data_IF_907456818616
#
_entry.id   IF_907456818616
#
_cell.length_a   1.000
_cell.length_b   1.000
_cell.length_c   1.000
_cell.angle_alpha   90.00
_cell.angle_beta   90.00
_cell.angle_gamma   90.00
#
_symmetry.space_group_name_H-M   'P 1'
#
loop_
_entity.id
_entity.type
_entity.pdbx_description
1 polymer ?
#
# COMPACT_ATOMS: atom_id res chain seq x y z
N UNK A 1 -12.81 14.02 -22.75
CA UNK A 1 -14.35 14.07 -23.60
C UNK A 1 -14.41 15.50 -23.55
N UNK A 2 -13.86 15.76 -25.50
CA UNK A 2 -14.42 16.68 -25.99
C UNK A 2 -15.56 17.68 -25.79
N UNK A 3 -15.32 18.60 -25.00
CA UNK A 3 -16.76 19.92 -24.73
C UNK A 3 -17.46 19.95 -26.21
N UNK A 4 -17.55 19.18 -27.32
CA UNK A 4 -18.29 19.42 -28.76
C UNK A 4 -19.17 17.96 -28.56
N UNK A 5 -20.54 18.88 -28.15
CA UNK A 5 -21.25 17.46 -28.43
C UNK A 5 -21.64 16.93 -29.80
N UNK A 6 -21.76 15.55 -29.84
CA UNK A 6 -21.81 15.09 -31.19
C UNK A 6 -22.68 15.65 -31.89
N UNK A 7 -23.37 16.73 -32.23
CA UNK A 7 -23.91 17.65 -32.67
C UNK A 7 -23.48 18.60 -33.76
N UNK A 8 -22.63 19.27 -32.97
CA UNK A 8 -22.03 20.48 -32.88
C UNK A 8 -20.77 19.85 -34.06
N UNK A 9 -19.87 19.14 -33.27
CA UNK A 9 -19.00 18.09 -34.19
C UNK A 9 -19.45 17.43 -35.44
N UNK A 10 -20.92 17.28 -35.77
CA UNK A 10 -20.99 16.79 -37.00
C UNK A 10 -21.36 18.05 -37.90
N UNK A 11 -21.97 19.48 -37.67
CA UNK A 11 -21.66 20.83 -38.53
C UNK A 11 -20.32 21.05 -38.22
N UNK A 12 -18.99 21.34 -38.23
CA UNK A 12 -18.30 21.49 -38.09
C UNK A 12 -17.25 20.54 -39.37
N UNK A 13 -17.67 20.06 -40.02
CA UNK A 13 -17.14 18.91 -40.84
C UNK A 13 -16.96 19.42 -41.97
N UNK A 14 -15.40 20.13 -42.91
CA UNK A 14 -15.37 20.73 -43.76
C UNK A 14 -16.24 20.19 -45.17
N UNK A 15 -15.90 18.98 -45.19
CA UNK A 15 -16.74 18.31 -46.14
C UNK A 15 -17.66 17.09 -45.61
N UNK A 16 -18.84 17.27 -45.17
CA UNK A 16 -19.83 16.10 -44.75
C UNK A 16 -20.37 15.33 -45.89
N UNK A 17 -20.15 15.81 -47.11
CA UNK A 17 -20.82 14.69 -48.38
C UNK A 17 -20.31 13.99 -48.63
N UNK A 18 -18.33 13.68 -48.26
CA UNK A 18 -17.65 12.93 -48.26
C UNK A 18 -17.12 12.28 -47.29
N UNK A 19 -18.15 11.82 -46.72
CA UNK A 19 -17.77 10.99 -45.58
C UNK A 19 -17.88 9.79 -46.25
N UNK A 20 -17.01 8.70 -45.77
CA UNK A 20 -16.92 7.20 -46.25
C UNK A 20 -18.32 6.83 -45.56
N UNK A 21 -19.41 6.24 -45.85
CA UNK A 21 -20.69 5.92 -45.58
C UNK A 21 -20.38 4.44 -44.06
N UNK A 22 -19.24 3.60 -44.44
CA UNK A 22 -18.84 2.63 -43.52
C UNK A 22 -18.52 3.49 -41.93
N UNK A 23 -18.32 4.65 -41.90
CA UNK A 23 -18.12 5.67 -40.89
C UNK A 23 -19.30 6.37 -40.23
N UNK A 24 -20.47 5.88 -40.80
CA UNK A 24 -21.68 6.47 -40.54
C UNK A 24 -22.62 5.34 -39.28
N UNK A 25 -23.15 5.49 -38.13
CA UNK A 25 -23.85 4.95 -37.40
C UNK A 25 -24.94 4.09 -38.29
N UNK A 26 -24.76 2.87 -37.78
CA UNK A 26 -26.32 2.21 -38.23
C UNK A 26 -27.28 2.46 -37.31
N UNK A 27 -27.40 3.20 -36.94
CA UNK A 27 -28.56 3.94 -35.49
C UNK A 27 -28.97 4.83 -36.08
N UNK A 28 -28.11 6.01 -36.40
CA UNK A 28 -28.23 7.96 -36.42
C UNK A 28 -28.47 7.68 -37.61
N UNK A 29 -27.77 7.49 -38.59
CA UNK A 29 -27.46 7.46 -40.29
C UNK A 29 -26.35 8.90 -40.12
N UNK A 30 -25.22 9.27 -38.96
CA UNK A 30 -24.30 9.98 -39.24
C UNK A 30 -23.23 9.98 -38.74
N UNK A 31 -22.04 10.54 -38.68
CA UNK A 31 -20.89 10.03 -38.02
C UNK A 31 -20.58 9.88 -37.17
N UNK A 32 -20.24 8.19 -36.47
CA UNK A 32 -20.01 7.44 -35.66
C UNK A 32 -19.17 8.70 -34.22
N UNK A 33 -19.81 8.34 -33.44
CA UNK A 33 -18.99 9.32 -32.25
C UNK A 33 -18.87 8.89 -30.98
N UNK A 34 -17.40 7.94 -30.46
CA UNK A 34 -16.83 7.14 -29.47
C UNK A 34 -17.49 5.87 -30.08
N UNK A 35 -16.77 5.44 -31.38
CA UNK A 35 -18.07 4.34 -32.52
C UNK A 35 -17.66 3.07 -31.50
N UNK A 36 -18.36 1.84 -31.49
CA UNK A 36 -18.21 0.57 -31.22
C UNK A 36 -19.08 -0.28 -32.41
N UNK A 37 -18.20 -1.08 -32.80
CA UNK A 37 -18.22 -2.34 -33.72
C UNK A 37 -18.89 -3.18 -33.25
N UNK A 38 -20.22 -3.93 -33.85
CA UNK A 38 -20.58 -5.70 -33.37
C UNK A 38 -19.50 -6.37 -33.61
N UNK A 39 -18.97 -7.36 -33.44
CA UNK A 39 -18.28 -8.44 -33.29
C UNK A 39 -18.76 -9.14 -34.58
N UNK A 40 -19.91 -9.41 -34.66
CA UNK A 40 -20.35 -10.37 -35.93
C UNK A 40 -20.69 -9.45 -37.24
N UNK A 41 -21.27 -8.63 -37.13
CA UNK A 41 -21.97 -8.02 -38.46
C UNK A 41 -20.85 -6.77 -38.76
N UNK A 42 -19.83 -6.09 -38.48
CA UNK A 42 -18.62 -5.24 -37.94
C UNK A 42 -19.18 -3.73 -38.71
N UNK A 43 -20.60 -3.85 -37.74
CA UNK A 43 -21.31 -1.95 -38.22
C UNK A 43 -21.10 -1.63 -37.31
N UNK A 44 -21.05 -0.39 -37.34
CA UNK A 44 -20.73 0.90 -36.28
C UNK A 44 -21.82 1.65 -36.05
N UNK A 45 -21.77 1.85 -34.42
CA UNK A 45 -22.61 2.35 -33.86
C UNK A 45 -22.14 4.06 -32.86
N UNK A 46 -23.02 5.04 -32.87
CA UNK A 46 -22.45 5.85 -31.54
C UNK A 46 -22.45 5.15 -30.50
N UNK A 47 -21.53 5.07 -29.23
CA UNK A 47 -21.77 4.96 -27.97
C UNK A 47 -23.22 4.85 -27.73
N UNK A 48 -23.63 6.35 -27.17
CA UNK A 48 -24.67 6.86 -26.76
C UNK A 48 -26.41 6.07 -27.50
N UNK A 49 -26.32 5.80 -28.81
CA UNK A 49 -26.97 5.28 -29.62
C UNK A 49 -26.90 4.13 -29.42
N UNK A 50 -26.12 2.90 -29.13
CA UNK A 50 -26.40 1.86 -29.52
C UNK A 50 -26.59 0.97 -27.70
N UNK A 51 -26.39 1.89 -26.64
CA UNK A 51 -26.53 1.90 -25.36
C UNK A 51 -28.13 1.99 -25.31
N UNK A 52 -28.53 3.03 -25.88
CA UNK A 52 -30.19 3.71 -25.83
C UNK A 52 -31.05 2.42 -26.70
N UNK A 53 -30.39 1.85 -27.44
CA UNK A 53 -31.13 0.72 -28.21
C UNK A 53 -31.06 -0.51 -27.49
N UNK A 54 -29.78 -0.71 -26.86
CA UNK A 54 -29.33 -1.94 -25.81
C UNK A 54 -30.59 -2.00 -24.54
N UNK A 55 -30.87 -0.36 -24.42
CA UNK A 55 -31.80 -0.23 -23.05
C UNK A 55 -33.29 -1.07 -23.13
N UNK A 56 -33.88 -1.25 -24.45
CA UNK A 56 -35.15 -1.20 -25.23
C UNK A 56 -35.05 -2.82 -25.75
N UNK A 57 -33.52 -3.05 -26.54
CA UNK A 57 -33.48 -4.28 -27.17
C UNK A 57 -32.87 -5.43 -26.92
N UNK A 58 -32.48 -6.60 -26.63
CA UNK A 58 -31.32 -6.79 -26.57
C UNK A 58 -30.47 -7.66 -27.70
N UNK A 59 -30.80 -7.06 -29.04
CA UNK A 59 -30.07 -7.75 -30.16
C UNK A 59 -29.54 -6.71 -31.13
N UNK A 60 -28.55 -6.85 -31.59
CA UNK A 60 -28.47 -6.44 -33.03
C UNK A 60 -28.96 -5.47 -33.54
N UNK A 61 -29.06 -3.98 -33.73
CA UNK A 61 -30.14 -3.44 -34.71
C UNK A 61 -30.33 -4.25 -35.86
N UNK A 62 -29.18 -4.64 -36.85
CA UNK A 62 -29.44 -5.67 -38.19
C UNK A 62 -29.70 -7.03 -37.69
N UNK A 63 -29.98 -7.27 -36.48
CA UNK A 63 -30.63 -8.77 -35.97
C UNK A 63 -29.38 -10.18 -36.38
N UNK A 64 -28.24 -9.74 -36.34
CA UNK A 64 -27.49 -10.52 -36.03
C UNK A 64 -27.81 -12.14 -35.83
N UNK A 65 -27.72 -13.26 -35.97
CA UNK A 65 -28.88 -14.25 -35.60
C UNK A 65 -27.80 -14.88 -34.04
N UNK A 66 -27.09 -14.61 -33.51
CA UNK A 66 -27.07 -14.35 -31.86
C UNK A 66 -27.74 -13.50 -31.14
N UNK A 67 -28.54 -13.99 -30.13
CA UNK A 67 -29.74 -13.60 -28.75
C UNK A 67 -28.90 -12.11 -28.64
N UNK A 68 -27.61 -12.71 -27.93
CA UNK A 68 -26.95 -11.11 -27.06
C UNK A 68 -26.05 -11.02 -28.16
N UNK A 69 -26.19 -9.43 -28.29
CA UNK A 69 -24.83 -8.75 -28.99
C UNK A 69 -23.54 -8.14 -28.17
N UNK A 70 -22.55 -8.56 -29.01
CA UNK A 70 -21.11 -8.58 -28.43
C UNK A 70 -21.14 -7.20 -29.41
N UNK A 71 -20.24 -6.32 -28.73
CA UNK A 71 -19.30 -5.11 -28.83
C UNK A 71 -18.22 -4.90 -28.62
N UNK A 72 -17.16 -4.57 -29.47
CA UNK A 72 -16.16 -4.15 -29.42
C UNK A 72 -15.68 -3.00 -29.72
N UNK A 73 -14.21 -2.34 -29.77
CA UNK A 73 -13.76 -1.25 -29.80
C UNK A 73 -13.41 -1.35 -31.67
N UNK A 74 -13.90 -0.58 -32.41
CA UNK A 74 -13.42 -0.94 -33.68
C UNK A 74 -11.79 -0.63 -34.11
N UNK A 75 -11.58 -1.56 -35.00
CA UNK A 75 -9.79 -1.27 -35.64
C UNK A 75 -9.68 -0.36 -35.90
N UNK A 76 -8.33 -0.17 -35.22
CA UNK A 76 -7.27 1.03 -35.55
C UNK A 76 -7.62 1.67 -36.80
N UNK A 77 -7.61 1.22 -38.13
CA UNK A 77 -7.42 1.86 -39.41
C UNK A 77 -8.96 2.60 -39.42
N UNK A 78 -10.19 2.07 -38.42
CA UNK A 78 -11.08 2.83 -38.49
C UNK A 78 -11.09 3.91 -37.36
N UNK A 79 -10.42 4.11 -36.66
CA UNK A 79 -10.25 5.26 -35.82
C UNK A 79 -9.31 6.51 -36.02
N UNK A 80 -8.04 5.49 -36.70
CA UNK A 80 -7.30 6.63 -37.69
C UNK A 80 -7.87 7.16 -38.88
N UNK A 81 -8.78 7.00 -39.61
CA UNK A 81 -9.71 7.34 -40.86
C UNK A 81 -10.20 8.58 -40.07
N UNK A 82 -11.33 8.49 -38.79
CA UNK A 82 -12.32 8.85 -38.67
C UNK A 82 -11.05 10.23 -37.95
N UNK A 83 -10.33 9.64 -37.37
CA UNK A 83 -9.19 11.15 -36.98
C UNK A 83 -8.58 12.34 -37.71
N UNK A 84 -8.43 11.56 -38.76
CA UNK A 84 -8.14 12.52 -39.78
C UNK A 84 -8.69 13.18 -40.46
N UNK A 85 -10.41 12.80 -40.47
CA UNK A 85 -11.45 13.93 -40.78
C UNK A 85 -10.89 15.17 -40.40
N UNK A 86 -11.51 16.41 -41.46
CA UNK A 86 -11.14 17.81 -41.21
C UNK A 86 -12.45 18.38 -40.96
N UNK A 87 -12.13 19.06 -39.84
CA UNK A 87 -13.16 19.97 -39.04
C UNK A 87 -12.84 21.88 -39.05
N UNK A 88 -13.78 22.27 -38.93
CA UNK A 88 -13.87 24.00 -38.94
C UNK A 88 -13.44 24.30 -36.95
N UNK A 89 -13.04 24.51 -36.41
CA UNK A 89 -12.90 25.19 -35.51
C UNK A 89 -14.13 25.38 -35.11
N UNK A 90 -15.00 25.15 -33.96
CA UNK A 90 -16.14 25.62 -32.76
C UNK A 90 -16.19 27.26 -32.98
N UNK A 91 -14.59 27.95 -32.76
CA UNK A 91 -15.26 29.59 -32.46
C UNK A 91 -15.20 29.73 -33.77
N UNK A 92 -15.85 30.66 -33.90
CA UNK A 92 -16.32 31.50 -35.13
C UNK A 92 -14.86 32.20 -35.90
N UNK A 93 -14.43 33.09 -34.76
CA UNK A 93 -13.32 33.90 -35.38
C UNK A 93 -11.83 33.03 -35.86
N UNK A 94 -11.84 31.62 -35.45
CA UNK A 94 -10.84 30.62 -35.71
C UNK A 94 -11.14 30.19 -37.02
N UNK A 95 -10.55 30.29 -38.26
CA UNK A 95 -10.54 30.05 -39.82
C UNK A 95 -9.71 28.37 -39.84
N UNK A 96 -9.32 28.13 -38.61
CA UNK A 96 -8.04 26.98 -38.84
C UNK A 96 -8.72 25.78 -39.21
N UNK A 97 -8.40 24.93 -40.16
CA UNK A 97 -9.09 23.32 -40.16
C UNK A 97 -7.81 22.64 -39.68
N UNK A 98 -8.83 21.65 -38.75
CA UNK A 98 -8.12 21.03 -37.70
C UNK A 98 -8.26 19.75 -37.97
N UNK A 99 -7.53 18.37 -37.80
CA UNK A 99 -8.16 17.12 -37.92
C UNK A 99 -8.88 16.53 -36.86
N UNK A 100 -10.00 15.99 -36.80
CA UNK A 100 -10.71 15.62 -35.28
C UNK A 100 -10.08 14.77 -34.20
N UNK A 101 -8.56 14.24 -34.58
CA UNK A 101 -7.75 13.60 -33.47
C UNK A 101 -7.08 14.51 -32.86
N UNK A 102 -6.97 16.03 -33.60
CA UNK A 102 -6.43 17.17 -32.31
C UNK A 102 -7.47 18.09 -31.86
N UNK A 103 -7.87 18.11 -32.03
CA UNK A 103 -9.26 19.17 -31.98
C UNK A 103 -8.94 19.56 -30.46
N UNK A 104 -8.94 18.80 -29.73
CA UNK A 104 -9.09 18.94 -28.30
C UNK A 104 -7.24 19.70 -27.88
N UNK A 105 -6.16 19.38 -28.82
CA UNK A 105 -5.24 19.63 -28.35
C UNK A 105 -5.48 21.49 -29.08
N UNK A 106 -5.69 21.63 -30.02
CA UNK A 106 -6.39 22.67 -30.81
C UNK A 106 -7.30 23.29 -29.90
N UNK A 107 -8.37 23.37 -29.31
CA UNK A 107 -9.04 23.94 -28.47
C UNK A 107 -8.79 24.85 -27.10
N UNK A 108 -7.42 24.07 -26.53
CA UNK A 108 -7.05 24.22 -25.32
C UNK A 108 -5.87 25.60 -25.92
N UNK A 109 -5.12 25.82 -27.28
CA UNK A 109 -4.46 26.57 -27.62
C UNK A 109 -4.93 27.81 -28.67
N UNK A 110 -6.24 27.76 -28.66
CA UNK A 110 -7.21 28.36 -30.05
C UNK A 110 -7.03 30.12 -29.28
N UNK A 111 -6.38 30.88 -29.78
CA UNK A 111 -6.66 32.56 -29.24
C UNK A 111 -7.96 32.92 -29.62
N UNK A 112 -8.57 32.26 -29.97
CA UNK A 112 -10.32 32.38 -30.26
C UNK A 112 -11.04 32.02 -28.92
N UNK A 113 -10.57 30.81 -28.62
CA UNK A 113 -11.08 30.05 -27.11
C UNK A 113 -11.40 31.44 -25.99
N UNK A 114 -12.61 31.23 -25.33
CA UNK A 114 -12.85 31.80 -24.27
C UNK A 114 -12.57 31.16 -22.86
N UNK A 115 -11.88 31.71 -21.94
CA UNK A 115 -12.14 31.50 -20.85
C UNK A 115 -12.10 32.11 -19.42
N UNK A 116 -12.41 31.51 -18.71
CA UNK A 116 -12.24 32.33 -17.31
C UNK A 116 -11.18 33.03 -17.20
N UNK A 117 -11.53 34.47 -16.50
CA UNK A 117 -9.75 34.66 -15.68
C UNK A 117 -9.36 33.95 -14.59
N UNK A 118 -8.04 33.43 -14.52
CA UNK A 118 -7.88 32.53 -13.10
C UNK A 118 -7.34 33.48 -12.02
N UNK A 119 -7.64 34.71 -12.18
CA UNK A 119 -7.38 35.65 -10.89
C UNK A 119 -8.58 35.50 -10.07
N UNK A 120 -8.41 35.04 -8.83
CA UNK A 120 -9.58 34.61 -7.98
C UNK A 120 -10.86 36.16 -7.45
N UNK A 121 -12.00 36.16 -7.75
CA UNK A 121 -12.49 37.06 -7.49
C UNK A 121 -12.73 37.95 -9.13
N UNK A 122 -12.26 37.20 -10.45
CA UNK A 122 -12.32 37.88 -11.62
C UNK A 122 -13.35 36.78 -12.00
N UNK A 123 -14.48 37.54 -12.55
CA UNK A 123 -15.54 36.65 -13.44
C UNK A 123 -15.70 36.82 -14.65
N UNK A 124 -14.32 38.01 -15.03
CA UNK A 124 -14.22 38.07 -16.62
C UNK A 124 -14.51 36.49 -16.82
N UNK A 125 -15.07 36.71 -19.06
CA UNK A 125 -14.60 36.26 -19.66
C UNK A 125 -13.56 36.63 -20.95
N UNK A 126 -12.18 36.06 -21.13
CA UNK A 126 -11.26 36.72 -21.63
C UNK A 126 -10.85 35.75 -23.16
N UNK A 127 -10.74 35.63 -24.05
CA UNK A 127 -10.42 35.18 -25.30
C UNK A 127 -9.04 35.16 -25.21
N UNK A 128 -8.19 33.90 -25.27
CA UNK A 128 -7.04 33.41 -25.23
C UNK A 128 -5.99 34.31 -25.55
N UNK A 129 -6.14 34.92 -26.99
CA UNK A 129 -5.55 36.27 -27.75
C UNK A 129 -5.27 37.59 -26.53
N UNK A 130 -6.54 38.08 -25.79
CA UNK A 130 -6.20 38.81 -24.88
C UNK A 130 -6.20 38.49 -23.49
N UNK A 131 -5.87 37.03 -23.33
CA UNK A 131 -5.54 36.60 -21.66
C UNK A 131 -3.88 37.92 -21.11
N UNK A 132 -3.18 37.42 -21.75
CA UNK A 132 -1.75 38.03 -21.46
C UNK A 132 -2.10 39.60 -21.00
N UNK A 133 -3.11 40.44 -21.74
CA UNK A 133 -2.55 41.81 -21.61
C UNK A 133 -4.08 41.69 -20.72
N UNK A 134 -5.40 41.09 -20.24
CA UNK A 134 -5.95 41.35 -19.14
C UNK A 134 -4.76 40.54 -17.66
N UNK A 135 -3.93 39.82 -18.13
CA UNK A 135 -3.44 39.40 -17.00
C UNK A 135 -2.88 40.76 -16.40
N UNK A 136 -2.07 41.10 -17.21
CA UNK A 136 -1.35 42.44 -16.79
C UNK A 136 -2.56 43.63 -16.03
N UNK A 137 -3.68 43.75 -16.84
CA UNK A 137 -4.52 44.83 -16.45
C UNK A 137 -5.45 44.77 -14.98
N UNK A 138 -5.86 43.01 -14.83
CA UNK A 138 -6.51 42.60 -14.18
C UNK A 138 -6.54 43.18 -12.33
N UNK A 139 -7.61 43.92 -12.40
CA UNK A 139 -7.52 44.32 -10.88
C UNK A 139 -7.34 43.55 -9.85
N UNK A 140 -7.78 41.95 -10.40
CA UNK A 140 -7.93 41.40 -9.21
C UNK A 140 -6.28 40.42 -8.98
N UNK A 141 -5.27 40.82 -9.97
CA UNK A 141 -4.34 40.09 -9.99
C UNK A 141 -3.21 40.44 -8.75
N UNK A 142 -2.90 39.50 -8.09
CA UNK A 142 -1.90 39.81 -6.91
C UNK A 142 -0.32 40.50 -7.11
N UNK A 143 -0.17 41.48 -6.86
CA UNK A 143 1.45 42.09 -6.32
C UNK A 143 1.69 42.13 -5.35
N UNK A 144 3.05 42.39 -5.03
CA UNK A 144 4.11 42.56 -4.01
C UNK A 144 4.70 43.81 -3.60
N UNK A 145 3.84 44.03 -2.60
CA UNK A 145 4.34 45.30 -2.08
C UNK A 145 5.99 45.84 -1.62
N UNK A 146 6.46 46.19 -2.46
CA UNK A 146 7.98 47.09 -2.46
C UNK A 146 8.43 47.32 -0.77
N UNK A 147 8.04 47.93 0.02
CA UNK A 147 8.13 48.56 1.09
C UNK A 147 7.89 46.99 2.56
N UNK A 148 6.77 46.05 2.49
CA UNK A 148 6.66 45.37 3.21
C UNK A 148 6.23 44.03 2.88
N UNK A 149 6.96 44.07 1.48
CA UNK A 149 6.68 42.15 0.64
C UNK A 149 5.62 41.42 0.91
N UNK A 150 4.04 41.86 1.34
CA UNK A 150 3.18 41.36 1.81
C UNK A 150 2.52 41.90 0.20
N UNK A 151 1.56 40.27 0.05
CA UNK A 151 1.27 40.11 -1.57
C UNK A 151 -0.78 40.25 -1.39
N UNK A 152 -0.89 41.17 -2.18
CA UNK A 152 -2.22 41.81 -2.47
C UNK A 152 -2.74 42.24 -3.43
N UNK A 153 -4.17 41.92 -3.47
CA UNK A 153 -4.75 42.32 -4.64
C UNK A 153 -5.31 43.71 -5.25
N UNK A 154 -4.69 44.05 -6.51
CA UNK A 154 -4.60 45.44 -6.77
C UNK A 154 -6.06 46.27 -6.28
N UNK A 155 -7.04 45.48 -6.73
CA UNK A 155 -8.68 46.14 -6.36
C UNK A 155 -8.60 46.34 -4.70
N UNK A 156 -7.20 45.67 -4.24
CA UNK A 156 -7.52 46.16 -2.48
C UNK A 156 -6.80 47.01 -2.04
N UNK A 157 -7.24 48.21 -1.72
CA UNK A 157 -6.44 49.48 -0.52
C UNK A 157 -5.69 48.65 0.71
N UNK A 158 -3.68 48.88 0.28
CA UNK A 158 -2.83 48.15 0.97
C UNK A 158 -2.44 49.62 1.89
N UNK A 159 -2.32 48.79 3.21
CA UNK A 159 -1.82 49.59 4.07
C UNK A 159 -0.72 48.81 4.92
N UNK A 160 0.19 49.15 4.22
CA UNK A 160 1.93 49.03 4.61
C UNK A 160 1.94 48.46 6.60
N UNK A 161 1.63 49.52 7.43
CA UNK A 161 1.42 49.55 8.38
C UNK A 161 0.65 48.34 9.18
N UNK A 162 -0.56 47.74 8.34
CA UNK A 162 -1.55 47.16 9.08
C UNK A 162 -1.09 46.03 8.51
N UNK A 163 -0.34 45.31 7.20
CA UNK A 163 0.32 44.58 7.19
C UNK A 163 1.13 43.54 7.49
N UNK A 164 2.14 45.13 8.10
CA UNK A 164 3.31 44.74 8.86
C UNK A 164 3.05 44.02 10.11
N UNK A 165 1.65 44.88 10.97
CA UNK A 165 1.57 44.46 12.44
C UNK A 165 0.98 43.66 12.22
N UNK A 166 0.16 42.67 11.19
CA UNK A 166 -0.60 41.41 10.95
C UNK A 166 0.63 40.48 11.00
N UNK A 167 1.76 40.51 9.93
CA UNK A 167 2.79 39.86 10.10
C UNK A 167 3.80 39.81 11.30
N UNK A 168 3.87 40.48 12.07
CA UNK A 168 4.40 40.53 13.38
C UNK A 168 3.51 39.58 14.28
N UNK A 169 2.11 39.71 14.41
CA UNK A 169 1.46 39.08 15.16
C UNK A 169 0.93 37.52 14.69
N UNK A 170 1.07 37.39 13.07
CA UNK A 170 1.25 35.95 12.64
C UNK A 170 3.11 35.66 13.52
N UNK A 171 3.72 36.15 13.04
CA UNK A 171 4.85 35.38 13.38
C UNK A 171 5.26 35.22 15.04
N UNK A 172 4.58 35.83 15.84
CA UNK A 172 4.85 35.92 17.61
C UNK A 172 3.54 34.82 17.76
N UNK A 173 2.50 33.91 16.83
CA UNK A 173 2.00 32.89 17.14
C UNK A 173 2.49 31.96 16.76
N UNK A 174 3.20 31.48 15.95
CA UNK A 174 4.39 30.53 14.76
C UNK A 174 5.23 30.72 15.82
N UNK A 175 5.75 31.38 16.57
CA UNK A 175 6.91 31.55 17.66
C UNK A 175 6.69 30.50 19.27
N UNK A 176 5.13 31.32 19.70
CA UNK A 176 4.66 30.54 20.51
C UNK A 176 4.25 29.15 20.39
N UNK A 177 3.84 28.77 19.07
CA UNK A 177 3.76 27.10 19.04
C UNK A 177 4.77 26.36 18.88
N UNK A 178 6.11 26.90 18.29
CA UNK A 178 7.29 26.39 18.29
C UNK A 178 7.55 25.79 19.65
N UNK A 179 7.60 27.10 20.90
CA UNK A 179 7.90 26.80 22.04
C UNK A 179 6.90 25.72 22.19
N UNK A 180 5.60 25.63 22.68
CA UNK A 180 4.90 24.80 22.95
C UNK A 180 5.52 23.13 22.47
N UNK A 181 5.23 22.97 21.28
CA UNK A 181 6.12 21.85 20.81
C UNK A 181 7.64 21.48 20.85
N UNK A 182 8.18 22.58 21.30
CA UNK A 182 9.27 22.28 22.09
C UNK A 182 9.56 21.87 23.32
N UNK A 183 8.61 22.36 24.33
CA UNK A 183 8.33 21.98 25.56
C UNK A 183 7.76 20.51 25.87
N UNK A 184 6.63 20.27 25.13
CA UNK A 184 6.48 18.92 24.87
C UNK A 184 7.17 17.76 24.60
N UNK A 185 8.15 18.01 23.65
CA UNK A 185 9.52 17.29 23.03
C UNK A 185 10.22 17.16 23.95
N UNK A 186 10.65 17.79 24.97
CA UNK A 186 11.16 17.91 25.62
C UNK A 186 10.78 16.89 27.08
N UNK A 187 9.41 16.79 27.03
CA UNK A 187 8.65 16.35 28.82
C UNK A 187 8.49 14.73 27.76
N UNK A 188 8.45 14.54 27.03
CA UNK A 188 8.24 12.84 26.18
C UNK A 188 10.05 12.43 26.06
N UNK A 189 10.46 13.21 25.72
CA UNK A 189 12.19 13.10 26.36
C UNK A 189 12.75 12.51 27.43
N UNK A 190 12.34 12.76 28.68
CA UNK A 190 11.92 12.47 29.74
C UNK A 190 11.42 11.17 29.90
N UNK A 191 10.26 10.66 29.72
CA UNK A 191 9.42 9.90 29.55
C UNK A 191 10.65 8.75 29.21
N UNK A 192 10.74 8.98 28.17
CA UNK A 192 11.63 7.81 27.39
C UNK A 192 13.01 7.65 28.07
N UNK A 193 13.52 8.72 28.62
CA UNK A 193 14.80 8.13 29.32
C UNK A 193 14.10 7.86 30.65
N UNK A 194 13.17 7.77 31.28
CA UNK A 194 12.92 7.01 32.74
C UNK A 194 12.33 5.51 32.12
N UNK A 195 11.89 5.52 30.73
CA UNK A 195 11.49 3.92 30.42
C UNK A 195 12.62 2.80 30.23
N UNK A 196 13.34 4.06 29.74
CA UNK A 196 15.29 3.14 28.86
C UNK A 196 16.02 3.25 30.31
N UNK A 197 15.95 3.48 31.84
CA UNK A 197 16.35 3.22 32.34
C UNK A 197 15.68 2.00 33.42
N UNK A 198 14.23 2.18 33.20
CA UNK A 198 13.61 0.39 33.88
C UNK A 198 14.15 -0.54 32.93
N UNK A 199 13.82 -0.72 31.70
CA UNK A 199 14.33 -1.39 30.64
C UNK A 199 16.09 -1.77 30.84
N UNK A 200 17.07 -1.09 31.12
CA UNK A 200 18.27 -1.31 31.73
C UNK A 200 17.88 -2.02 33.12
N UNK A 201 17.47 -1.67 34.38
CA UNK A 201 17.74 -2.30 35.12
C UNK A 201 16.92 -3.70 34.79
N UNK A 202 16.02 -3.99 34.33
CA UNK A 202 15.14 -5.44 34.39
C UNK A 202 16.59 -6.40 33.35
N UNK A 203 17.42 -6.26 32.49
CA UNK A 203 17.90 -6.41 31.57
C UNK A 203 19.04 -6.78 32.83
N UNK A 204 19.57 -5.88 33.47
CA UNK A 204 20.68 -6.27 34.67
C UNK A 204 20.50 -7.30 35.39
N UNK A 205 19.73 -7.84 35.65
CA UNK A 205 19.41 -9.23 36.39
C UNK A 205 20.05 -10.29 36.36
N UNK A 206 20.96 -10.76 36.82
CA UNK A 206 21.54 -11.88 36.47
C UNK A 206 20.95 -13.15 36.58
N UNK A 207 20.65 -13.29 34.97
CA UNK A 207 19.85 -14.85 34.64
C UNK A 207 21.10 -15.86 35.21
N UNK A 208 20.91 -16.29 36.55
CA UNK A 208 21.89 -17.20 37.08
C UNK A 208 21.49 -18.80 36.42
N UNK A 209 22.16 -18.63 35.22
CA UNK A 209 22.13 -20.49 34.84
C UNK A 209 22.88 -21.17 35.81
N UNK A 210 21.88 -21.77 36.49
CA UNK A 210 22.16 -23.33 37.55
C UNK A 210 23.00 -24.48 36.40
N UNK A 211 24.56 -24.18 36.68
CA UNK A 211 25.19 -25.08 35.69
C UNK A 211 24.93 -26.31 36.88
N UNK A 212 24.89 -27.74 35.74
CA UNK A 212 24.82 -28.91 36.57
C UNK A 212 25.67 -29.11 36.27
N UNK A 213 26.63 -30.04 37.62
CA UNK A 213 27.67 -30.44 37.91
C UNK A 213 27.73 -31.58 38.13
N UNK A 214 28.53 -32.56 37.92
CA UNK A 214 29.43 -33.66 38.91
C UNK A 214 29.38 -33.66 40.30
N UNK A 215 30.29 -34.93 40.82
CA UNK A 215 30.36 -35.07 42.54
C UNK A 215 31.82 -34.07 42.91
N UNK A 216 31.99 -33.56 41.46
CA UNK A 216 33.59 -32.93 41.81
C UNK A 216 33.55 -31.11 41.92
N UNK A 217 31.91 -31.55 40.93
CA UNK A 217 32.08 -29.59 40.87
C UNK A 217 32.11 -29.40 38.85
N UNK A 218 32.61 -30.65 38.33
CA UNK A 218 32.93 -30.50 36.84
C UNK A 218 31.70 -30.46 36.61
N UNK A 219 31.73 -29.46 35.00
CA UNK A 219 30.13 -29.28 33.88
C UNK A 219 30.00 -30.43 33.59
N UNK A 220 28.49 -31.05 33.36
CA UNK A 220 28.30 -31.66 32.68
C UNK A 220 27.26 -31.32 31.50
N UNK A 221 27.96 -32.06 30.08
CA UNK A 221 26.92 -31.89 29.24
C UNK A 221 26.05 -32.81 28.80
N UNK A 222 24.84 -32.52 27.86
CA UNK A 222 24.20 -33.75 27.90
C UNK A 222 24.02 -34.14 25.81
N UNK A 223 23.63 -35.85 26.49
CA UNK A 223 24.45 -36.66 25.23
C UNK A 223 23.18 -37.40 24.95
N UNK A 224 23.18 -38.30 23.81
CA UNK A 224 22.40 -38.77 23.05
C UNK A 224 22.31 -39.75 24.19
N UNK A 225 20.85 -40.61 24.15
CA UNK A 225 20.65 -41.64 25.53
C UNK A 225 21.22 -42.94 25.51
N UNK A 226 21.96 -42.67 26.19
CA UNK A 226 22.69 -44.60 26.43
C UNK A 226 22.55 -45.18 27.17
N UNK A 227 21.85 -46.33 26.92
CA UNK A 227 21.59 -47.80 28.04
C UNK A 227 22.15 -48.80 28.28
N UNK A 228 22.27 -49.35 29.41
CA UNK A 228 22.57 -50.52 30.18
C UNK A 228 24.18 -50.16 30.25
N UNK A 229 24.14 -48.63 30.57
CA UNK A 229 25.93 -48.16 31.07
C UNK A 229 25.44 -48.08 32.76
N UNK A 230 26.66 -48.22 33.55
CA UNK A 230 26.71 -47.80 35.01
C UNK A 230 26.86 -46.21 35.30
N UNK A 231 26.10 -45.84 35.68
CA UNK A 231 25.69 -44.72 36.60
C UNK A 231 27.06 -44.04 37.19
N UNK A 232 27.85 -42.91 36.81
CA UNK A 232 28.78 -42.59 37.66
C UNK A 232 28.77 -42.29 39.18
N UNK A 233 26.99 -42.22 39.96
CA UNK A 233 26.52 -41.97 40.91
C UNK A 233 26.32 -42.96 41.68
N UNK A 234 25.02 -43.31 41.06
CA UNK A 234 24.31 -44.62 41.50
C UNK A 234 24.97 -46.53 41.08
N UNK A 235 26.18 -46.17 40.20
CA UNK A 235 26.57 -47.43 39.80
C UNK A 235 25.33 -48.85 39.13
N UNK A 236 23.73 -48.20 39.09
CA UNK A 236 22.54 -49.06 38.67
C UNK A 236 23.08 -48.44 36.92
N UNK A 237 22.47 -49.52 35.87
CA UNK A 237 22.67 -49.87 34.97
C UNK A 237 21.28 -50.33 33.93
N UNK A 238 20.02 -49.97 34.93
CA UNK A 238 18.30 -50.07 34.80
C UNK A 238 18.34 -48.66 34.04
N UNK A 239 19.08 -47.41 33.99
CA UNK A 239 18.52 -46.04 33.87
C UNK A 239 19.54 -45.67 32.85
N UNK A 240 18.40 -44.44 31.79
CA UNK A 240 18.65 -44.05 30.70
C UNK A 240 20.22 -42.77 31.07
N UNK A 241 21.61 -43.28 30.67
CA UNK A 241 22.34 -42.34 30.71
C UNK A 241 22.29 -41.08 30.10
N UNK A 242 21.90 -40.05 30.52
CA UNK A 242 21.96 -38.46 29.16
C UNK A 242 23.14 -37.74 30.13
N UNK A 243 23.72 -37.59 30.76
CA UNK A 243 24.89 -36.70 31.34
C UNK A 243 26.06 -37.29 31.26
N UNK A 244 27.32 -36.57 30.19
CA UNK A 244 28.69 -36.82 30.42
C UNK A 244 29.34 -35.84 31.43
N UNK A 245 30.14 -35.79 32.01
CA UNK A 245 31.55 -35.27 33.01
C UNK A 245 32.21 -34.61 31.65
N UNK A 246 32.40 -33.47 31.08
CA UNK A 246 33.40 -33.28 30.35
C UNK A 246 35.31 -33.78 30.67
N UNK A 247 35.37 -33.49 32.02
CA UNK A 247 36.66 -33.90 32.73
C UNK A 247 36.62 -34.85 33.36
N UNK A 248 35.84 -35.86 33.85
CA UNK A 248 35.74 -37.43 34.60
C UNK A 248 35.56 -37.99 33.56
N UNK A 249 35.16 -37.79 32.78
CA UNK A 249 34.92 -38.61 31.65
C UNK A 249 33.94 -39.57 31.76
N UNK A 250 32.97 -39.32 33.10
CA UNK A 250 32.18 -40.25 33.56
C UNK A 250 30.25 -39.87 33.38
N UNK A 251 29.51 -40.94 33.07
CA UNK A 251 28.60 -40.92 32.78
C UNK A 251 27.44 -40.60 34.37
N UNK A 252 26.44 -39.90 33.77
CA UNK A 252 25.43 -40.30 34.98
C UNK A 252 23.90 -39.85 34.28
N UNK A 253 22.64 -40.74 34.81
CA UNK A 253 21.77 -41.13 33.98
C UNK A 253 21.00 -40.20 34.62
N UNK A 254 19.68 -39.76 34.13
CA UNK A 254 18.66 -39.19 34.48
C UNK A 254 18.01 -38.67 35.86
N UNK A 255 18.32 -39.81 36.42
CA UNK A 255 17.28 -39.80 37.92
C UNK A 255 18.49 -39.15 38.92
N UNK A 256 19.60 -39.29 38.34
CA UNK A 256 20.92 -39.10 39.45
C UNK A 256 21.06 -37.59 39.47
N UNK A 257 21.02 -37.17 38.24
CA UNK A 257 21.48 -36.11 37.63
C UNK A 257 20.11 -35.53 36.72
N UNK A 258 18.78 -34.49 37.08
CA UNK A 258 17.51 -33.89 36.55
C UNK A 258 18.42 -33.03 36.01
N UNK A 259 17.46 -33.26 34.15
CA UNK A 259 17.47 -32.32 32.90
C UNK A 259 17.04 -31.24 33.80
N UNK A 260 17.78 -29.59 33.74
CA UNK A 260 16.93 -28.45 33.63
C UNK A 260 17.12 -27.68 32.60
N UNK A 261 16.01 -27.08 32.15
CA UNK A 261 15.72 -26.35 31.12
C UNK A 261 15.32 -25.11 31.10
N UNK A 262 15.36 -23.85 30.29
CA UNK A 262 15.38 -22.29 31.02
C UNK A 262 14.70 -21.67 29.08
N UNK A 263 14.31 -20.54 29.51
CA UNK A 263 13.54 -19.66 28.54
C UNK A 263 13.71 -20.50 27.52
N UNK A 264 12.78 -22.00 27.47
CA UNK A 264 12.09 -22.70 25.94
C UNK A 264 13.45 -23.27 25.48
N UNK A 265 14.76 -23.43 26.19
CA UNK A 265 15.46 -24.18 25.21
C UNK A 265 16.30 -25.26 26.37
N UNK A 266 16.81 -26.34 25.79
CA UNK A 266 17.24 -27.85 25.91
C UNK A 266 18.21 -27.31 26.51
N UNK A 267 18.88 -28.41 27.46
CA UNK A 267 19.75 -28.80 28.35
C UNK A 267 21.70 -28.27 27.16
N UNK A 268 21.54 -28.32 26.44
CA UNK A 268 22.43 -27.52 25.28
C UNK A 268 22.49 -26.36 24.57
N UNK A 269 21.13 -25.79 25.41
CA UNK A 269 20.79 -24.26 24.58
C UNK A 269 20.23 -23.67 23.20
N UNK A 270 19.46 -25.27 22.52
CA UNK A 270 18.61 -25.03 21.49
C UNK A 270 17.16 -24.37 21.97
N UNK A 271 16.53 -23.91 20.91
CA UNK A 271 15.28 -23.85 21.05
C UNK A 271 14.49 -25.13 21.21
N UNK A 272 13.76 -25.46 22.18
CA UNK A 272 12.26 -26.84 22.19
C UNK A 272 11.30 -25.86 20.99
N UNK A 273 10.64 -26.73 20.07
CA UNK A 273 9.91 -26.36 19.17
C UNK A 273 8.98 -27.55 19.08
N UNK A 274 7.18 -26.81 19.31
CA UNK A 274 6.21 -27.71 19.54
C UNK A 274 5.84 -28.75 18.44
N UNK A 275 5.42 -29.80 19.05
CA UNK A 275 4.94 -31.08 17.63
C UNK A 275 3.52 -31.47 18.08
N UNK A 276 3.10 -31.29 17.55
CA UNK A 276 1.56 -31.68 17.81
C UNK A 276 0.98 -32.88 17.39
N UNK A 277 1.87 -33.42 16.89
CA UNK A 277 1.35 -35.06 16.38
C UNK A 277 2.69 -35.95 17.14
N UNK A 278 2.94 -35.61 18.61
CA UNK A 278 3.53 -36.72 19.61
C UNK A 278 2.98 -38.26 18.83
N UNK A 279 4.44 -38.82 18.60
CA UNK A 279 3.60 -40.39 19.43
C UNK A 279 4.05 -40.99 20.49
N UNK A 280 2.58 -41.90 20.43
CA UNK A 280 2.73 -42.28 21.68
C UNK A 280 3.78 -43.14 22.87
N UNK A 281 4.98 -43.33 21.91
CA UNK A 281 6.24 -44.16 22.66
C UNK A 281 6.86 -42.71 23.24
N UNK A 282 6.90 -42.03 22.89
CA UNK A 282 7.64 -40.47 23.55
C UNK A 282 7.48 -40.57 24.94
N UNK A 283 8.12 -40.83 26.04
CA UNK A 283 8.50 -40.07 27.17
C UNK A 283 8.98 -38.74 27.79
N UNK A 284 8.58 -37.89 28.80
CA UNK A 284 9.00 -36.57 28.86
C UNK A 284 10.22 -37.20 29.13
N UNK A 285 11.49 -36.66 29.17
CA UNK A 285 12.91 -36.27 29.85
C UNK A 285 13.14 -35.71 30.99
N UNK A 286 12.31 -34.53 31.74
CA UNK A 286 12.09 -33.95 32.85
C UNK A 286 10.97 -34.85 33.90
N UNK A 287 10.01 -35.30 33.58
CA UNK A 287 9.32 -35.96 34.30
C UNK A 287 9.59 -37.77 34.18
N UNK A 288 9.78 -38.15 33.26
CA UNK A 288 9.98 -39.84 33.17
C UNK A 288 8.45 -40.18 32.58
N UNK A 289 7.54 -39.40 32.53
CA UNK A 289 6.26 -39.99 32.52
C UNK A 289 6.40 -40.09 30.75
N UNK A 290 5.19 -40.94 30.42
CA UNK A 290 4.60 -41.30 28.94
C UNK A 290 3.40 -40.92 28.82
N UNK A 291 3.08 -39.27 28.99
CA UNK A 291 1.75 -38.67 29.32
C UNK A 291 1.30 -38.38 28.57
N UNK A 292 1.34 -38.70 26.93
CA UNK A 292 1.08 -38.26 25.78
C UNK A 292 -0.51 -39.22 25.46
N UNK A 293 -1.30 -38.62 25.32
CA UNK A 293 -2.35 -39.07 24.68
C UNK A 293 -2.78 -38.82 23.36
N UNK A 294 -2.95 -39.48 22.41
CA UNK A 294 -3.17 -39.10 21.25
C UNK A 294 -3.50 -37.75 20.93
N UNK A 295 -3.17 -36.74 20.54
CA UNK A 295 -3.52 -35.36 19.92
C UNK A 295 -3.55 -34.19 21.18
N UNK A 296 -2.16 -34.63 22.52
CA UNK A 296 -1.55 -34.01 23.13
C UNK A 296 -0.14 -33.87 22.46
N UNK A 297 0.06 -32.40 22.26
CA UNK A 297 1.48 -32.09 21.58
C UNK A 297 2.49 -32.21 22.77
N UNK A 298 4.12 -32.28 22.24
CA UNK A 298 4.82 -32.26 23.17
C UNK A 298 6.63 -30.69 22.74
N UNK A 299 6.92 -29.89 23.55
CA UNK A 299 8.27 -29.80 23.47
C UNK A 299 9.21 -30.33 22.88
N UNK A 300 9.74 -30.19 21.90
CA UNK A 300 11.20 -30.95 21.38
C UNK A 300 12.31 -30.38 21.08
N UNK A 301 13.77 -31.15 20.89
CA UNK A 301 14.96 -30.62 20.44
C UNK A 301 14.81 -31.72 19.88
N UNK A 302 15.24 -31.87 18.61
CA UNK A 302 15.25 -33.49 17.61
C UNK A 302 17.00 -33.36 17.60
N UNK A 303 17.72 -32.86 17.58
CA UNK A 303 19.23 -32.46 17.46
C UNK A 303 19.79 -33.39 18.89
N UNK A 304 19.07 -32.86 20.30
CA UNK A 304 19.35 -33.21 21.59
C UNK A 304 18.63 -34.52 21.88
N UNK A 305 17.28 -34.73 21.29
CA UNK A 305 16.79 -36.07 21.56
C UNK A 305 16.33 -35.59 22.77
N UNK A 306 15.70 -34.53 23.07
CA UNK A 306 14.92 -33.86 24.34
C UNK A 306 13.51 -34.08 24.45
N UNK A 307 12.41 -33.95 24.65
CA UNK A 307 11.04 -34.10 25.07
C UNK A 307 11.11 -33.78 26.35
N UNK A 308 9.91 -32.41 26.07
CA UNK A 308 9.40 -31.99 27.31
C UNK A 308 7.83 -32.37 27.21
N UNK A 309 7.60 -32.23 27.90
CA UNK A 309 5.55 -32.61 28.40
C UNK A 309 5.26 -30.85 28.59
N UNK A 310 3.20 -30.07 27.75
CA UNK A 310 2.83 -29.19 28.12
C UNK A 310 3.32 -29.06 29.48
N UNK A 311 2.75 -30.16 30.60
CA UNK A 311 2.73 -29.60 32.22
C UNK A 311 4.23 -29.18 32.49
N UNK A 312 5.12 -29.84 32.20
CA UNK A 312 6.22 -29.77 32.55
C UNK A 312 7.13 -28.24 32.71
N UNK A 313 6.69 -28.00 30.73
CA UNK A 313 7.12 -26.90 29.96
C UNK A 313 6.37 -25.79 30.86
N UNK A 314 5.30 -26.02 30.95
CA UNK A 314 4.89 -24.63 31.90
C UNK A 314 4.87 -24.56 33.04
N UNK A 315 5.31 -25.23 33.72
CA UNK A 315 5.42 -25.22 35.17
C UNK A 315 6.97 -24.43 35.22
N UNK A 316 7.75 -24.67 34.25
CA UNK A 316 9.20 -23.85 34.54
C UNK A 316 9.68 -22.39 33.94
N UNK A 317 8.21 -22.10 33.94
CA UNK A 317 8.30 -20.55 33.08
C UNK A 317 7.60 -19.71 33.96
N UNK A 318 7.48 -20.18 35.73
CA UNK A 318 6.60 -19.73 36.33
C UNK A 318 8.10 -19.58 37.55
#
# INVERSE_FOLDING_TARGET
MSQINSQLLRSLIVNPDNIDENFLCGICCQLVVNPKECENCQHLYCHECINDWLKKKSNCPYRCSESDIKLKEPHRFVKNSISHLNLKCQNADCEQIIELGMIDSHIKECKHTIQNCQNEGCEEKVKNLNLEEHKQKCQFRKITCDKCLSIYKISQDHNCIRALKQQIEDYSQIINQIKQLYIQQQATQQEQQEQIKILQQLVARPQVIKQLTCDKGHQLIWMQPIYNQKCGRCALSNEIARFKCQQCQKIYCQQCKRPYFYNQKCPNNHLLQFDQNARASISCDFCGEVPFKKGQGVWSDRECDFDICVSCYNSAQQ
#
